data_IF_210991952743
#
_entry.id   IF_210991952743
#
_cell.length_a   1.000
_cell.length_b   1.000
_cell.length_c   1.000
_cell.angle_alpha   90.00
_cell.angle_beta   90.00
_cell.angle_gamma   90.00
#
_symmetry.space_group_name_H-M   'P 1'
#
loop_
_entity.id
_entity.type
_entity.pdbx_description
1 polymer ?
#
# COMPACT_ATOMS: atom_id res chain seq x y z
N UNK A 1 41.23 -23.71 -50.50
CA UNK A 1 40.06 -23.37 -49.87
C UNK A 1 39.04 -23.47 -49.07
N UNK A 2 40.37 -23.40 -47.62
CA UNK A 2 39.82 -23.75 -46.20
C UNK A 2 40.02 -22.69 -45.10
N UNK A 3 39.79 -21.85 -45.31
CA UNK A 3 40.19 -20.80 -44.25
C UNK A 3 39.38 -19.55 -43.99
N UNK A 4 38.28 -19.38 -44.53
CA UNK A 4 37.39 -18.49 -44.33
C UNK A 4 36.39 -18.35 -43.04
N UNK A 5 36.12 -19.46 -42.61
CA UNK A 5 34.64 -19.43 -41.70
C UNK A 5 34.58 -19.79 -40.07
N UNK A 6 35.88 -18.94 -40.27
CA UNK A 6 36.11 -18.28 -38.00
C UNK A 6 36.12 -17.09 -38.00
N UNK A 7 35.02 -16.05 -38.86
CA UNK A 7 35.26 -15.00 -38.28
C UNK A 7 34.21 -14.00 -37.85
N UNK A 8 32.66 -14.92 -38.09
CA UNK A 8 31.54 -14.72 -38.10
C UNK A 8 31.37 -14.89 -36.37
N UNK A 9 31.49 -15.14 -35.32
CA UNK A 9 30.93 -16.09 -34.54
C UNK A 9 31.34 -14.87 -33.11
N UNK A 10 31.58 -13.57 -33.20
CA UNK A 10 31.80 -12.69 -32.03
C UNK A 10 31.17 -11.36 -31.75
N UNK A 11 30.02 -11.65 -32.37
CA UNK A 11 29.34 -10.27 -32.49
C UNK A 11 27.83 -10.37 -31.52
N UNK A 12 27.81 -10.92 -31.04
CA UNK A 12 26.71 -11.41 -30.08
C UNK A 12 26.21 -11.68 -28.51
N UNK A 13 26.93 -10.24 -27.71
CA UNK A 13 26.98 -10.47 -26.52
C UNK A 13 27.31 -8.86 -25.57
N UNK A 14 26.31 -7.81 -26.30
CA UNK A 14 26.05 -7.05 -25.57
C UNK A 14 24.87 -6.46 -25.52
N UNK A 15 24.36 -7.64 -24.45
CA UNK A 15 23.06 -6.75 -23.80
C UNK A 15 23.66 -6.33 -22.89
N UNK A 16 23.43 -5.15 -22.66
CA UNK A 16 23.65 -3.85 -21.66
C UNK A 16 22.85 -4.42 -20.81
N UNK A 17 22.91 -5.21 -19.56
CA UNK A 17 22.50 -5.33 -18.02
C UNK A 17 22.12 -3.60 -17.70
N UNK A 18 20.90 -3.76 -17.80
CA UNK A 18 20.70 -2.49 -17.46
C UNK A 18 20.95 -2.76 -15.67
N UNK A 19 21.31 -1.87 -15.19
CA UNK A 19 21.49 -2.13 -13.60
C UNK A 19 20.19 -1.73 -13.11
N UNK A 20 19.44 -3.03 -12.52
CA UNK A 20 18.00 -3.25 -11.81
C UNK A 20 18.68 -2.61 -10.65
N UNK A 21 18.03 -1.23 -10.75
CA UNK A 21 17.74 -0.36 -9.51
C UNK A 21 17.18 -1.10 -8.56
N UNK A 22 18.08 -1.11 -7.62
CA UNK A 22 17.14 -2.13 -6.32
C UNK A 22 16.52 -0.70 -5.78
N UNK A 23 15.55 -1.06 -5.09
CA UNK A 23 14.73 -0.09 -3.95
C UNK A 23 15.15 0.12 -3.23
N UNK A 24 15.61 1.35 -3.50
CA UNK A 24 16.27 1.98 -2.18
C UNK A 24 14.92 1.75 -0.97
N UNK A 25 15.37 0.34 0.08
CA UNK A 25 14.81 0.16 0.99
C UNK A 25 14.12 1.06 2.16
N UNK A 26 15.18 2.06 2.57
CA UNK A 26 15.23 2.96 4.13
C UNK A 26 14.68 4.25 3.75
N UNK A 27 14.37 4.15 1.95
CA UNK A 27 13.73 5.47 1.65
C UNK A 27 12.14 4.93 1.12
N UNK A 28 11.99 3.66 0.89
CA UNK A 28 10.63 3.30 0.82
C UNK A 28 9.91 3.30 2.12
N UNK A 29 10.49 2.79 3.47
CA UNK A 29 10.17 3.86 4.78
C UNK A 29 9.96 4.52 5.37
N UNK A 30 10.78 5.46 4.47
CA UNK A 30 10.48 7.08 5.39
C UNK A 30 9.64 7.58 4.51
N UNK A 31 9.43 7.14 3.39
CA UNK A 31 8.15 7.72 2.22
C UNK A 31 6.86 7.72 2.82
N UNK A 32 7.01 6.14 3.20
CA UNK A 32 5.22 5.33 3.39
C UNK A 32 5.05 6.05 4.63
N UNK A 33 6.11 6.61 5.45
CA UNK A 33 5.67 7.12 6.72
C UNK A 33 5.50 8.70 6.99
N UNK A 34 5.34 9.29 5.47
CA UNK A 34 5.38 10.75 5.09
C UNK A 34 3.69 10.35 4.38
N UNK A 35 3.53 11.49 3.66
CA UNK A 35 2.10 11.80 2.57
C UNK A 35 3.21 11.50 1.34
N UNK A 36 3.86 10.68 0.86
CA UNK A 36 4.84 9.73 0.07
C UNK A 36 3.67 10.02 -1.78
N UNK A 37 3.02 10.25 -1.59
CA UNK A 37 2.01 10.90 -2.79
C UNK A 37 2.53 11.87 -3.00
N UNK A 38 2.54 13.31 -2.09
CA UNK A 38 2.79 14.72 -2.97
C UNK A 38 4.26 15.23 -2.39
N UNK A 39 5.14 13.42 -2.31
CA UNK A 39 6.78 13.90 -2.23
C UNK A 39 7.13 13.53 -3.68
N UNK A 40 7.81 14.11 -4.58
CA UNK A 40 7.76 13.98 -6.09
C UNK A 40 8.85 12.76 -5.68
N UNK A 41 9.95 12.70 -4.78
CA UNK A 41 11.43 12.07 -4.60
C UNK A 41 10.91 9.98 -4.22
N UNK A 42 9.20 10.45 -3.37
CA UNK A 42 8.79 9.57 -2.83
C UNK A 42 7.87 8.57 -3.51
N UNK A 43 7.38 8.79 -4.71
CA UNK A 43 6.30 8.80 -5.32
C UNK A 43 7.03 6.98 -6.35
N UNK A 44 8.14 7.21 -7.58
CA UNK A 44 8.46 6.34 -8.18
C UNK A 44 8.91 5.42 -7.24
N UNK A 45 9.54 5.18 -5.98
CA UNK A 45 10.00 4.98 -4.69
C UNK A 45 9.42 3.63 -4.43
N UNK A 46 8.30 4.09 -3.83
CA UNK A 46 6.98 3.51 -3.27
C UNK A 46 6.32 2.72 -4.34
N UNK A 47 5.68 3.72 -5.79
CA UNK A 47 5.41 2.44 -6.40
C UNK A 47 6.43 1.48 -7.00
N UNK A 48 7.29 1.39 -7.16
CA UNK A 48 8.14 0.33 -7.25
C UNK A 48 7.69 -0.71 -6.18
N UNK A 49 8.39 -0.31 -4.86
CA UNK A 49 7.86 -1.23 -3.58
C UNK A 49 6.62 -2.46 -4.15
N UNK A 50 5.40 -0.92 -4.36
CA UNK A 50 4.40 -1.89 -4.45
C UNK A 50 4.00 -2.75 -5.36
N UNK A 51 4.87 -2.22 -6.85
CA UNK A 51 5.13 -3.27 -7.36
C UNK A 51 5.78 -4.99 -7.12
N UNK A 52 6.63 -4.89 -6.69
CA UNK A 52 7.71 -5.58 -6.13
C UNK A 52 6.36 -6.43 -5.35
N UNK A 53 5.81 -6.24 -4.21
CA UNK A 53 4.99 -6.63 -3.51
C UNK A 53 4.11 -7.46 -4.26
N UNK A 54 3.35 -7.09 -5.30
CA UNK A 54 2.31 -7.57 -6.00
C UNK A 54 3.06 -8.42 -6.81
N UNK A 55 4.45 -8.50 -7.30
CA UNK A 55 5.07 -10.23 -7.71
C UNK A 55 5.85 -10.82 -6.45
N UNK A 56 5.07 -10.70 -5.38
CA UNK A 56 5.54 -11.64 -3.92
C UNK A 56 7.06 -11.53 -3.47
N UNK A 57 7.19 -10.53 -3.79
CA UNK A 57 8.51 -9.84 -3.02
C UNK A 57 8.85 -9.54 -1.39
N UNK A 58 7.48 -9.25 -1.85
CA UNK A 58 7.70 -8.70 -0.03
C UNK A 58 7.66 -7.24 0.07
N UNK A 59 7.42 -6.72 1.16
CA UNK A 59 8.07 -5.03 1.69
C UNK A 59 9.50 -5.39 2.34
N UNK A 60 10.14 -3.83 1.42
CA UNK A 60 11.71 -4.09 1.69
C UNK A 60 11.62 -4.04 3.18
N UNK A 61 12.71 -3.74 3.94
CA UNK A 61 12.97 -3.85 4.85
C UNK A 61 14.51 -3.54 4.96
N UNK A 62 14.43 -2.39 5.92
CA UNK A 62 15.69 -1.50 6.28
C UNK A 62 15.90 -1.91 7.48
N UNK A 63 17.73 -2.08 7.44
CA UNK A 63 17.98 -2.38 8.60
C UNK A 63 18.80 -1.04 9.48
N UNK A 64 19.15 -0.42 8.63
CA UNK A 64 19.28 1.16 9.31
C UNK A 64 18.65 1.91 9.70
N UNK A 65 17.70 1.59 10.22
CA UNK A 65 16.62 2.32 10.41
C UNK A 65 16.17 1.71 12.27
N UNK A 66 16.73 1.45 13.10
CA UNK A 66 16.10 0.94 14.26
C UNK A 66 14.94 1.40 14.34
N UNK A 67 14.07 0.74 14.67
CA UNK A 67 12.47 1.48 15.63
C UNK A 67 11.49 1.97 14.99
N UNK A 68 12.53 2.00 13.50
CA UNK A 68 10.87 2.02 12.32
C UNK A 68 10.79 0.76 11.66
N UNK A 69 9.70 0.19 11.60
CA UNK A 69 8.91 -1.05 11.24
C UNK A 69 7.75 -0.62 11.05
N UNK A 70 7.55 -1.92 9.16
CA UNK A 70 6.56 -1.91 8.32
C UNK A 70 6.16 -3.18 8.35
N UNK A 71 4.60 -3.23 8.91
CA UNK A 71 4.28 -4.41 8.90
C UNK A 71 3.40 -4.71 7.87
N UNK A 72 2.98 -5.50 6.74
CA UNK A 72 1.94 -5.99 5.97
C UNK A 72 1.37 -6.64 6.06
N UNK A 73 -0.11 -6.58 5.65
CA UNK A 73 -1.38 -7.26 5.89
C UNK A 73 -2.50 -7.28 4.49
N UNK A 74 -2.63 -8.45 4.65
CA UNK A 74 -3.80 -8.66 3.58
C UNK A 74 -5.01 -8.18 3.93
N UNK A 75 -5.30 -8.76 5.61
CA UNK A 75 -6.77 -8.75 5.58
C UNK A 75 -6.75 -7.95 7.32
N UNK A 76 -8.66 -7.55 7.63
CA UNK A 76 -9.13 -7.37 8.82
C UNK A 76 -9.14 -6.87 9.45
N UNK A 77 -9.15 -5.34 9.02
CA UNK A 77 -9.28 -4.29 9.70
C UNK A 77 -9.95 -3.26 9.12
N UNK A 78 -10.65 -3.79 7.76
CA UNK A 78 -11.20 -2.71 7.17
C UNK A 78 -11.97 -1.60 8.08
N UNK A 79 -11.81 -0.40 7.53
CA UNK A 79 -12.78 0.46 7.94
C UNK A 79 -13.99 0.31 7.61
N UNK A 80 -15.07 0.42 8.46
CA UNK A 80 -16.57 0.52 8.18
C UNK A 80 -17.07 1.32 6.77
N UNK A 81 -16.09 2.17 6.95
CA UNK A 81 -16.51 3.23 5.30
C UNK A 81 -15.94 2.45 3.81
N UNK A 82 -14.97 2.04 4.25
CA UNK A 82 -14.21 0.90 3.15
C UNK A 82 -14.92 -0.26 2.98
N UNK A 83 -15.78 -0.61 4.26
CA UNK A 83 -16.39 -2.08 3.85
C UNK A 83 -17.62 -2.09 2.85
N UNK A 84 -17.41 -2.40 1.68
CA UNK A 84 -18.48 -3.33 0.65
C UNK A 84 -19.31 -3.90 1.47
N UNK A 85 -20.42 -4.07 1.10
CA UNK A 85 -21.48 -4.87 1.44
C UNK A 85 -22.35 -5.57 0.19
N UNK A 86 -22.55 -7.01 0.30
CA UNK A 86 -23.57 -7.22 -0.45
C UNK A 86 -25.14 -6.27 -0.63
N UNK A 87 -25.76 -5.93 -2.01
CA UNK A 87 -26.55 -4.91 -1.56
C UNK A 87 -27.94 -5.75 -1.45
N UNK A 88 -27.85 -6.94 -1.87
CA UNK A 88 -28.89 -8.26 -1.48
C UNK A 88 -29.32 -8.53 -0.19
N UNK A 89 -28.43 -8.77 0.20
CA UNK A 89 -28.17 -9.47 1.65
C UNK A 89 -27.60 -8.96 2.98
N UNK A 90 -27.38 -7.71 2.44
CA UNK A 90 -26.74 -6.81 3.42
C UNK A 90 -25.22 -7.51 4.53
N UNK A 91 -25.22 -8.76 3.71
CA UNK A 91 -23.78 -9.19 4.52
C UNK A 91 -22.35 -8.61 3.80
N UNK A 92 -21.41 -8.51 4.94
CA UNK A 92 -20.04 -7.85 4.20
C UNK A 92 -19.35 -8.81 3.09
N UNK A 93 -19.15 -8.08 1.90
CA UNK A 93 -18.11 -8.86 0.70
C UNK A 93 -16.83 -8.60 0.52
N UNK A 94 -16.60 -7.16 0.99
CA UNK A 94 -15.08 -7.03 1.02
C UNK A 94 -14.68 -5.85 1.40
N UNK A 95 -13.62 -5.70 1.42
CA UNK A 95 -12.73 -4.29 1.42
C UNK A 95 -12.46 -3.47 0.68
N UNK A 96 -12.94 -2.06 -0.06
CA UNK A 96 -12.17 -1.40 -0.82
C UNK A 96 -10.79 -1.32 -1.29
N UNK A 97 -10.01 -1.32 0.04
CA UNK A 97 -8.60 -1.80 -0.22
C UNK A 97 -8.35 -3.48 0.20
N UNK A 98 -7.92 -3.67 -0.69
CA UNK A 98 -7.34 -5.17 -0.22
C UNK A 98 -6.10 -5.35 0.53
N UNK A 99 -5.32 -4.28 1.04
CA UNK A 99 -4.45 -4.44 1.45
C UNK A 99 -4.23 -3.29 2.92
N UNK A 100 -2.85 -3.84 3.64
CA UNK A 100 -3.05 -2.35 4.80
C UNK A 100 -1.31 -2.11 4.99
N UNK A 101 -0.55 -1.55 4.93
CA UNK A 101 0.89 -1.33 5.49
C UNK A 101 0.75 -0.29 6.23
N UNK A 102 1.13 -0.77 7.73
CA UNK A 102 1.15 -0.37 8.69
C UNK A 102 2.53 -0.02 9.11
N UNK A 103 2.93 0.83 9.56
CA UNK A 103 4.68 1.49 9.70
C UNK A 103 4.26 1.77 11.58
N UNK A 104 5.29 1.57 11.85
CA UNK A 104 5.23 2.01 13.69
C UNK A 104 7.02 2.50 13.79
N UNK A 105 7.14 3.66 14.45
CA UNK A 105 8.10 4.09 15.14
C UNK A 105 8.02 4.11 16.85
N UNK A 106 9.69 3.38 16.86
CA UNK A 106 9.70 3.10 18.26
C UNK A 106 8.87 2.18 18.40
N UNK A 107 8.28 1.45 17.96
CA UNK A 107 7.06 0.67 18.58
C UNK A 107 5.95 0.72 18.95
N UNK A 108 5.60 2.24 18.65
CA UNK A 108 4.45 2.86 18.49
C UNK A 108 3.87 2.86 17.09
N UNK A 109 2.29 2.99 17.29
CA UNK A 109 1.30 2.81 15.68
C UNK A 109 1.90 4.51 15.04
N UNK A 110 2.39 4.90 13.77
CA UNK A 110 2.70 5.33 13.44
C UNK A 110 1.52 6.23 11.73
N UNK A 111 1.44 5.19 10.88
CA UNK A 111 0.17 5.35 10.02
C UNK A 111 -0.09 3.86 9.67
N UNK A 112 -1.36 3.67 8.91
CA UNK A 112 -1.77 2.50 8.24
C UNK A 112 -1.92 3.17 6.79
N UNK A 113 -1.41 2.41 5.75
CA UNK A 113 -1.56 2.92 4.66
C UNK A 113 -2.84 2.04 3.83
N UNK A 114 -3.65 1.93 3.78
CA UNK A 114 -4.92 1.54 2.85
C UNK A 114 -4.41 1.04 1.88
N UNK A 115 -4.24 0.19 0.81
CA UNK A 115 -3.79 0.41 -0.90
C UNK A 115 -4.54 -1.22 -1.53
N UNK A 116 -5.34 0.01 -2.65
CA UNK A 116 -5.98 -0.92 -3.55
C UNK A 116 -5.13 -1.32 -4.07
N UNK A 117 -4.62 -2.99 -4.21
CA UNK A 117 -3.95 -3.62 -4.99
C UNK A 117 -4.15 -3.92 -6.08
N UNK A 118 -2.90 -4.15 -6.79
CA UNK A 118 -3.18 -3.77 -8.47
C UNK A 118 -2.80 -2.26 -8.70
N UNK A 119 -2.92 -1.19 -8.10
CA UNK A 119 -3.46 0.48 -8.32
C UNK A 119 -2.37 0.86 -7.36
N UNK A 120 -1.88 2.45 -7.75
CA UNK A 120 -0.77 3.03 -6.70
C UNK A 120 -2.08 3.67 -5.57
N UNK A 121 -3.19 3.50 -5.87
CA UNK A 121 -4.60 4.00 -5.02
C UNK A 121 -4.47 3.71 -3.74
N UNK A 122 -3.77 5.21 -2.70
CA UNK A 122 -4.02 4.58 -1.70
C UNK A 122 -4.66 5.61 -0.38
N UNK A 123 -4.98 5.34 0.60
CA UNK A 123 -5.50 6.38 1.83
C UNK A 123 -5.07 5.86 3.36
N UNK A 124 -4.56 7.02 3.40
CA UNK A 124 -3.66 6.94 4.90
C UNK A 124 -4.08 7.40 6.25
N UNK A 125 -4.51 6.57 7.24
CA UNK A 125 -4.73 6.79 8.18
C UNK A 125 -3.47 7.55 9.22
N UNK A 126 -2.78 8.60 9.82
CA UNK A 126 -2.12 8.99 10.73
C UNK A 126 -2.59 9.09 12.17
N UNK A 127 -2.22 8.04 13.00
CA UNK A 127 -1.92 8.63 14.31
C UNK A 127 -1.58 9.55 14.77
N UNK A 128 -2.10 9.91 16.37
CA UNK A 128 -1.27 11.17 17.03
C UNK A 128 0.27 11.32 16.86
N UNK A 129 0.99 10.76 17.13
CA UNK A 129 2.06 11.07 16.78
C UNK A 129 2.70 11.10 15.70
N UNK A 130 2.17 11.07 14.30
CA UNK A 130 2.55 11.12 13.11
C UNK A 130 1.60 12.72 12.00
N UNK A 131 0.26 12.60 13.40
CA UNK A 131 -0.22 14.22 12.81
C UNK A 131 0.67 15.03 13.49
N UNK A 132 0.82 15.16 14.53
CA UNK A 132 2.28 15.95 15.24
C UNK A 132 3.32 16.62 14.47
N UNK A 133 4.17 15.69 13.84
CA UNK A 133 4.80 15.71 13.48
C UNK A 133 4.59 16.30 12.16
N UNK A 134 3.90 15.78 11.17
CA UNK A 134 3.52 15.90 10.47
C UNK A 134 3.07 17.34 9.90
N UNK A 135 1.80 17.44 10.58
CA UNK A 135 1.00 18.46 10.41
C UNK A 135 0.25 18.83 9.36
N UNK A 136 0.04 20.09 8.98
CA UNK A 136 -0.71 19.94 7.34
C UNK A 136 -0.49 19.36 5.72
N UNK A 137 0.99 18.74 6.41
CA UNK A 137 1.64 17.72 4.90
C UNK A 137 0.65 16.02 5.17
N UNK A 138 -0.42 16.09 5.75
CA UNK A 138 -0.77 14.23 5.80
C UNK A 138 -1.60 14.93 4.51
N UNK A 139 -1.77 13.25 4.30
CA UNK A 139 -2.96 13.06 3.37
C UNK A 139 -4.15 12.78 4.23
N UNK A 140 -5.16 13.84 3.26
CA UNK A 140 -6.63 14.12 4.24
C UNK A 140 -7.55 12.97 3.67
N UNK A 141 -7.24 11.95 2.76
CA UNK A 141 -8.02 10.93 2.49
C UNK A 141 -8.69 10.22 3.18
N UNK A 142 -7.91 9.84 3.96
CA UNK A 142 -8.72 8.82 5.26
C UNK A 142 -9.72 9.75 6.11
N UNK A 143 -9.67 10.75 6.69
CA UNK A 143 -10.31 11.54 7.41
C UNK A 143 -11.70 11.94 6.62
N UNK A 144 -11.39 12.22 5.42
CA UNK A 144 -12.46 12.78 4.90
C UNK A 144 -13.39 12.10 4.46
N UNK A 145 -12.87 10.68 4.13
CA UNK A 145 -14.03 9.76 3.51
C UNK A 145 -14.30 8.49 4.69
N UNK A 146 -13.62 8.99 5.98
CA UNK A 146 -14.16 8.54 7.39
C UNK A 146 -15.32 9.74 8.13
N UNK A 147 -15.08 11.24 7.36
CA UNK A 147 -16.23 12.14 7.73
C UNK A 147 -17.15 12.09 7.34
N UNK A 148 -17.06 11.73 5.88
CA UNK A 148 -18.44 11.59 5.03
C UNK A 148 -19.19 10.11 4.62
N UNK A 149 -19.03 9.17 5.73
CA UNK A 149 -19.59 8.19 5.94
C UNK A 149 -20.71 8.37 6.72
N UNK A 150 -21.98 7.79 6.08
CA UNK A 150 -23.71 7.71 6.70
C UNK A 150 -23.46 6.39 6.92
N UNK A 151 -23.78 5.84 8.25
CA UNK A 151 -24.04 4.48 8.71
C UNK A 151 -25.34 3.77 7.90
N UNK A 152 -25.40 2.91 7.35
CA UNK A 152 -26.47 2.49 6.48
C UNK A 152 -28.01 2.34 7.66
N UNK A 153 -29.03 2.80 7.57
CA UNK A 153 -30.32 2.59 8.62
C UNK A 153 -30.12 1.38 8.97
N UNK A 154 -30.67 1.11 10.31
CA UNK A 154 -31.08 0.31 10.62
C UNK A 154 -32.05 -1.07 10.22
N UNK A 155 -32.22 -1.61 10.12
CA UNK A 155 -32.97 -2.68 9.59
C UNK A 155 -34.19 -2.13 10.12
N UNK A 156 -35.83 -2.51 9.54
CA UNK A 156 -37.04 -1.86 10.24
C UNK A 156 -37.08 -2.85 11.34
N UNK A 157 -37.67 -2.41 12.19
CA UNK A 157 -37.75 -3.53 13.57
C UNK A 157 -39.27 -4.24 12.80
N UNK A 158 -38.37 -5.49 13.32
CA UNK A 158 -39.59 -6.48 13.24
C UNK A 158 -41.07 -7.04 13.07
N UNK A 159 -41.88 -6.13 12.62
CA UNK A 159 -43.46 -6.19 12.74
C UNK A 159 -43.87 -7.58 12.53
N UNK A 160 -44.13 -8.21 13.35
CA UNK A 160 -45.25 -9.67 12.96
C UNK A 160 -44.55 -10.73 13.44
N UNK A 161 -44.53 -11.65 14.03
CA UNK A 161 -43.80 -12.65 14.69
C UNK A 161 -43.22 -13.96 13.95
N UNK A 162 -43.18 -13.69 12.59
CA UNK A 162 -42.58 -15.12 11.53
C UNK A 162 -41.39 -14.41 11.16
N UNK A 163 -39.98 -15.25 11.16
CA UNK A 163 -38.54 -14.88 10.74
C UNK A 163 -38.12 -13.68 10.56
N UNK A 164 -37.88 -12.87 10.98
CA UNK A 164 -36.10 -12.29 10.56
C UNK A 164 -35.02 -13.24 10.34
#
# INVERSE_FOLDING_TARGET
MKKFLYVMMSLGSMFGAAPAHAVDRCKVRLCIAGNWQNIAMCRPVVEEAMHDVERGRGWPECSEAPGANLEWTTEATCPVFYSLYNPDTGAWASCQYGAIVRSKINNAPWADMFWAVGTTTTSTRYYPPARSALGATIDPTYDRDAAAYVPPAPPPPCVGGDSC
#
